data_IF_375577281470
#
_entry.id   IF_375577281470
#
_cell.length_a   1.000
_cell.length_b   1.000
_cell.length_c   1.000
_cell.angle_alpha   90.00
_cell.angle_beta   90.00
_cell.angle_gamma   90.00
#
_symmetry.space_group_name_H-M   'P 1'
#
loop_
_entity.id
_entity.type
_entity.pdbx_description
1 polymer ?
#
# COMPACT_ATOMS: atom_id res chain seq x y z
N UNK A 1 13.27 -41.56 -19.38
CA UNK A 1 13.60 -40.60 -17.69
C UNK A 1 12.98 -38.79 -18.97
N UNK A 2 12.97 -38.78 -20.45
CA UNK A 2 12.63 -37.85 -21.01
C UNK A 2 11.14 -37.18 -20.52
N UNK A 3 10.40 -38.27 -20.34
CA UNK A 3 8.69 -38.18 -19.79
C UNK A 3 8.39 -37.18 -18.60
N UNK A 4 9.32 -38.07 -17.85
CA UNK A 4 9.37 -37.80 -16.26
C UNK A 4 10.15 -36.00 -15.95
N UNK A 5 10.81 -35.73 -16.82
CA UNK A 5 11.33 -34.35 -16.96
C UNK A 5 9.91 -33.58 -17.59
N UNK A 6 9.44 -33.95 -18.49
CA UNK A 6 8.38 -32.85 -18.78
C UNK A 6 6.89 -32.67 -17.80
N UNK A 7 6.94 -33.66 -17.49
CA UNK A 7 5.65 -33.74 -16.81
C UNK A 7 6.52 -33.24 -14.81
N UNK A 8 7.36 -33.06 -14.33
CA UNK A 8 8.04 -32.33 -13.72
C UNK A 8 7.85 -30.62 -14.06
N UNK A 9 8.36 -30.16 -15.35
CA UNK A 9 8.27 -29.14 -15.70
C UNK A 9 7.08 -28.67 -16.26
N UNK A 10 5.91 -29.43 -16.53
CA UNK A 10 4.88 -28.77 -16.74
C UNK A 10 3.84 -28.30 -15.04
N UNK A 11 4.45 -29.60 -14.10
CA UNK A 11 3.82 -29.24 -12.27
C UNK A 11 4.38 -28.36 -12.03
N UNK A 12 5.72 -27.95 -12.14
CA UNK A 12 6.34 -26.73 -12.05
C UNK A 12 5.43 -25.41 -12.24
N UNK A 13 5.25 -25.05 -13.45
CA UNK A 13 4.63 -24.41 -14.41
C UNK A 13 3.30 -23.78 -13.73
N UNK A 14 2.30 -25.11 -13.84
CA UNK A 14 0.96 -24.82 -13.46
C UNK A 14 1.04 -24.42 -11.97
N UNK A 15 1.73 -24.40 -11.16
CA UNK A 15 2.09 -24.22 -9.57
C UNK A 15 2.90 -22.87 -9.53
N UNK A 16 3.49 -22.61 -10.01
CA UNK A 16 4.54 -21.44 -10.36
C UNK A 16 2.87 -19.80 -11.00
N UNK A 17 2.04 -20.65 -11.85
CA UNK A 17 1.02 -19.80 -12.10
C UNK A 17 -0.01 -19.77 -11.18
N UNK A 18 -0.26 -20.83 -10.55
CA UNK A 18 -1.34 -20.75 -9.45
C UNK A 18 -0.93 -19.67 -8.25
N UNK A 19 0.22 -19.85 -7.53
CA UNK A 19 1.20 -18.99 -6.99
C UNK A 19 1.40 -17.73 -7.16
N UNK A 20 1.61 -17.43 -8.17
CA UNK A 20 1.42 -16.06 -8.86
C UNK A 20 -0.40 -15.43 -8.71
N UNK A 21 -1.12 -15.87 -9.29
CA UNK A 21 -2.16 -15.61 -8.91
C UNK A 21 -2.49 -15.41 -7.69
N UNK A 22 -2.43 -15.75 -6.56
CA UNK A 22 -2.46 -16.01 -5.03
C UNK A 22 -1.82 -14.61 -4.88
N UNK A 23 -0.37 -14.37 -4.72
CA UNK A 23 -0.01 -13.60 -4.42
C UNK A 23 0.07 -11.86 -4.81
N UNK A 24 -0.89 -12.05 -6.25
CA UNK A 24 -1.19 -10.97 -7.10
C UNK A 24 -2.81 -10.77 -6.52
N UNK A 25 -3.24 -11.38 -6.17
CA UNK A 25 -4.49 -11.29 -5.41
C UNK A 25 -5.05 -10.91 -4.14
N UNK A 26 -3.50 -11.12 -3.33
CA UNK A 26 -3.10 -10.33 -2.04
C UNK A 26 -3.06 -9.16 -2.24
N UNK A 27 -1.67 -8.77 -3.01
CA UNK A 27 -1.68 -7.13 -3.23
C UNK A 27 -2.70 -6.48 -3.24
N UNK A 28 -3.46 -6.79 -3.80
CA UNK A 28 -4.68 -6.21 -4.86
C UNK A 28 -5.92 -6.25 -3.36
N UNK A 29 -5.96 -7.17 -2.74
CA UNK A 29 -6.71 -7.25 -1.05
C UNK A 29 -6.04 -6.02 -0.24
N UNK A 30 -4.61 -6.16 0.07
CA UNK A 30 -4.22 -4.63 0.29
C UNK A 30 -4.66 -3.55 -0.31
N UNK A 31 -4.66 -3.27 -1.51
CA UNK A 31 -5.18 -2.05 -1.80
C UNK A 31 -5.99 -1.38 -1.81
N UNK A 32 -7.20 -2.69 -1.61
CA UNK A 32 -8.55 -2.54 -1.31
C UNK A 32 -9.06 -1.92 -0.01
N UNK A 33 -8.28 -2.85 0.86
CA UNK A 33 -7.87 -2.61 2.59
C UNK A 33 -7.43 -0.97 3.03
N UNK A 34 -6.71 -0.50 2.35
CA UNK A 34 -6.23 0.53 2.53
C UNK A 34 -7.23 1.68 1.98
N UNK A 35 -7.68 1.79 0.50
CA UNK A 35 -8.94 2.19 -0.27
C UNK A 35 -9.92 2.89 1.17
N UNK A 36 -10.19 1.59 1.54
CA UNK A 36 -11.40 1.71 2.20
C UNK A 36 -11.23 2.31 3.52
N UNK A 37 -9.96 2.15 4.12
CA UNK A 37 -9.34 2.81 5.47
C UNK A 37 -9.52 4.60 4.82
N UNK A 38 -8.98 4.75 3.70
CA UNK A 38 -8.66 6.50 3.10
C UNK A 38 -9.92 7.13 3.09
N UNK A 39 -11.08 6.50 2.62
CA UNK A 39 -12.04 6.63 2.55
C UNK A 39 -13.26 6.72 3.66
N UNK A 40 -12.80 5.97 4.76
CA UNK A 40 -13.06 6.02 6.16
C UNK A 40 -12.69 7.25 6.93
N UNK A 41 -11.45 7.43 6.77
CA UNK A 41 -10.43 8.45 6.96
C UNK A 41 -11.17 9.99 6.42
N UNK A 42 -11.14 10.19 5.69
CA UNK A 42 -12.29 11.20 4.40
C UNK A 42 -13.17 11.70 4.84
N UNK A 43 -13.95 10.75 5.11
CA UNK A 43 -15.49 10.76 5.56
C UNK A 43 -15.49 10.89 7.26
N UNK A 44 -14.47 10.64 7.81
CA UNK A 44 -14.31 10.94 9.53
C UNK A 44 -13.93 12.10 9.38
N UNK A 45 -13.27 12.68 8.93
CA UNK A 45 -12.58 13.96 9.01
C UNK A 45 -13.60 15.26 8.36
N UNK A 46 -14.75 14.73 7.49
CA UNK A 46 -15.56 15.82 6.85
C UNK A 46 -16.93 15.45 7.76
N UNK A 47 -17.48 14.49 8.90
CA UNK A 47 -18.12 14.77 9.99
C UNK A 47 -17.63 15.19 10.97
N UNK A 48 -16.67 14.59 11.83
CA UNK A 48 -15.92 15.19 13.14
C UNK A 48 -14.63 15.94 12.71
N UNK A 49 -14.31 17.17 12.43
CA UNK A 49 -13.67 18.23 12.16
C UNK A 49 -13.06 18.66 13.63
N UNK A 50 -13.77 18.85 14.26
CA UNK A 50 -13.21 19.36 15.82
C UNK A 50 -12.44 18.64 16.25
N UNK A 51 -12.26 17.68 16.70
CA UNK A 51 -11.19 16.98 16.74
C UNK A 51 -10.11 16.73 16.28
N UNK A 52 -9.90 16.91 14.96
CA UNK A 52 -8.88 17.10 14.07
C UNK A 52 -8.37 18.37 14.53
N UNK A 53 -9.18 19.28 14.94
CA UNK A 53 -8.78 21.24 14.84
C UNK A 53 -7.94 20.87 16.82
N UNK A 54 -8.51 20.30 17.47
CA UNK A 54 -8.26 20.10 19.01
C UNK A 54 -7.12 19.98 18.58
N UNK A 55 -6.55 18.62 18.38
CA UNK A 55 -5.49 17.34 17.99
C UNK A 55 -4.32 18.57 17.60
N UNK A 56 -4.86 19.24 16.43
CA UNK A 56 -3.47 20.29 15.77
C UNK A 56 -3.38 21.29 16.80
N UNK A 57 -3.71 21.44 17.42
CA UNK A 57 -4.03 22.87 18.43
C UNK A 57 -4.62 24.27 17.38
N UNK A 58 -5.10 23.86 16.60
CA UNK A 58 -5.26 25.30 15.24
C UNK A 58 -6.28 25.92 15.66
N UNK A 59 -6.12 26.60 16.36
CA UNK A 59 -7.47 27.64 17.08
C UNK A 59 -7.79 28.38 15.18
N UNK A 60 -8.92 27.51 14.83
CA UNK A 60 -9.43 28.20 13.40
C UNK A 60 -9.81 29.94 13.73
N UNK A 61 -8.65 30.83 12.99
CA UNK A 61 -9.04 31.87 13.14
C UNK A 61 -10.52 32.50 12.59
N UNK A 62 -11.23 31.23 12.05
CA UNK A 62 -12.43 31.37 11.36
C UNK A 62 -13.02 30.20 10.97
N UNK A 63 -14.55 29.92 10.75
CA UNK A 63 -15.14 28.80 10.17
C UNK A 63 -14.77 28.67 8.65
N UNK A 64 -14.20 29.88 8.04
CA UNK A 64 -13.53 29.04 6.44
C UNK A 64 -12.65 28.34 6.76
N UNK A 65 -11.70 29.23 7.16
CA UNK A 65 -10.12 28.24 7.45
C UNK A 65 -10.67 26.66 7.75
N UNK A 66 -11.17 26.16 8.51
CA UNK A 66 -12.05 25.17 9.15
C UNK A 66 -12.25 24.28 8.36
N UNK A 67 -13.02 24.86 7.70
CA UNK A 67 -13.71 24.37 5.74
C UNK A 67 -12.45 24.05 5.34
N UNK A 68 -11.43 24.73 4.96
CA UNK A 68 -10.56 24.63 4.13
C UNK A 68 -9.90 23.66 4.11
N UNK A 69 -8.92 23.31 5.52
CA UNK A 69 -8.13 22.61 6.08
C UNK A 69 -8.89 21.30 6.07
N UNK A 70 -9.96 21.01 6.35
CA UNK A 70 -10.87 19.96 6.37
C UNK A 70 -11.67 19.30 4.85
N UNK A 71 -11.49 20.41 3.51
CA UNK A 71 -11.00 19.61 2.15
C UNK A 71 -9.73 19.75 1.69
N UNK A 72 -8.96 20.16 2.68
CA UNK A 72 -7.77 19.66 2.22
C UNK A 72 -7.05 18.20 2.48
N UNK A 73 -7.31 17.97 3.33
CA UNK A 73 -7.16 16.81 4.16
C UNK A 73 -8.54 15.59 3.54
N UNK A 74 -9.25 15.52 3.68
CA UNK A 74 -9.93 14.69 2.83
C UNK A 74 -9.46 14.58 1.50
N UNK A 75 -9.72 15.24 0.73
CA UNK A 75 -9.25 15.54 -0.96
C UNK A 75 -7.48 14.99 -0.80
N UNK A 76 -7.03 15.24 0.24
CA UNK A 76 -5.11 14.11 0.31
C UNK A 76 -6.03 12.43 0.04
N UNK A 77 -6.61 12.29 1.04
CA UNK A 77 -7.16 10.77 1.33
C UNK A 77 -7.62 10.28 0.14
N UNK A 78 -8.59 10.60 -0.39
CA UNK A 78 -9.21 10.68 -1.83
C UNK A 78 -8.74 10.25 -2.66
N UNK A 79 -7.36 11.68 -2.99
CA UNK A 79 -6.16 11.63 -3.96
C UNK A 79 -5.55 10.32 -3.78
N UNK A 80 -5.09 10.11 -2.74
CA UNK A 80 -3.89 8.50 -2.67
C UNK A 80 -4.83 7.29 -3.16
N UNK A 81 -6.52 7.26 -2.51
CA UNK A 81 -7.69 6.24 -2.17
C UNK A 81 -7.10 6.33 -4.32
N UNK A 82 -7.33 7.08 -5.20
CA UNK A 82 -7.58 6.92 -6.65
C UNK A 82 -6.06 6.93 -6.78
N UNK A 83 -5.27 7.25 -6.52
CA UNK A 83 -3.94 6.57 -7.10
C UNK A 83 -3.65 5.57 -6.78
N UNK A 84 -3.90 5.03 -5.80
CA UNK A 84 -3.67 3.22 -5.12
C UNK A 84 -4.36 2.56 -5.92
N UNK A 85 -5.77 2.69 -6.38
CA UNK A 85 -7.29 2.17 -7.19
C UNK A 85 -6.70 1.33 -8.27
N UNK A 86 -5.25 2.17 -9.20
CA UNK A 86 -5.09 2.39 -9.95
C UNK A 86 -4.57 0.56 -10.24
N UNK A 87 -4.00 0.51 -9.16
CA UNK A 87 -3.27 -1.02 -8.91
C UNK A 87 -3.69 -2.39 -8.84
N UNK A 88 -5.60 -2.15 -8.30
CA UNK A 88 -6.15 -3.38 -7.94
C UNK A 88 -7.10 -3.44 -9.92
N UNK A 89 -6.90 -2.81 -10.98
CA UNK A 89 -6.97 -2.72 -12.08
C UNK A 89 -5.79 -3.55 -13.08
N UNK A 90 -4.89 -3.20 -13.17
CA UNK A 90 -3.98 -2.99 -13.97
C UNK A 90 -2.72 -4.02 -13.16
N UNK A 91 -2.63 -4.98 -13.40
CA UNK A 91 -1.58 -6.07 -12.95
C UNK A 91 0.05 -5.02 -13.07
N UNK A 92 0.42 -4.47 -13.85
CA UNK A 92 1.50 -3.75 -13.81
C UNK A 92 1.85 -2.68 -13.16
N UNK A 93 0.48 -2.28 -12.53
CA UNK A 93 0.29 -1.20 -11.51
C UNK A 93 0.86 -1.21 -10.39
N UNK A 94 -0.20 -2.64 -9.79
CA UNK A 94 -0.45 -3.47 -8.73
C UNK A 94 1.40 -3.45 -7.67
N UNK A 95 2.20 -3.86 -8.30
CA UNK A 95 3.57 -3.56 -7.68
C UNK A 95 3.66 -1.65 -7.59
N UNK A 96 3.85 -0.85 -8.04
CA UNK A 96 3.87 0.55 -7.96
C UNK A 96 3.12 0.87 -6.91
N UNK A 97 1.46 0.76 -7.13
CA UNK A 97 0.45 1.30 -6.28
C UNK A 97 0.98 0.51 -4.51
N UNK A 98 1.74 -0.80 -4.44
CA UNK A 98 2.00 -1.32 -3.50
C UNK A 98 3.23 -0.45 -2.59
N UNK A 99 4.54 0.05 -3.61
CA UNK A 99 5.21 1.06 -3.26
C UNK A 99 4.69 2.27 -2.86
N UNK A 100 3.82 2.25 -3.82
CA UNK A 100 3.10 3.59 -2.85
C UNK A 100 2.13 3.83 -1.22
N UNK A 101 1.86 2.75 -1.46
CA UNK A 101 1.01 2.45 -0.09
C UNK A 101 1.98 2.10 0.92
N UNK A 102 2.74 1.71 0.81
CA UNK A 102 4.09 1.63 1.71
C UNK A 102 4.56 3.07 2.56
N UNK A 103 4.83 3.35 1.27
CA UNK A 103 5.04 5.02 1.29
C UNK A 103 4.78 5.46 2.21
N UNK A 104 3.14 5.81 2.03
CA UNK A 104 2.60 6.31 2.64
C UNK A 104 2.22 6.25 4.22
N UNK A 105 1.86 4.61 4.42
CA UNK A 105 1.47 4.00 5.65
C UNK A 105 3.39 4.52 6.71
N UNK A 106 4.08 4.38 5.99
CA UNK A 106 5.65 4.20 6.34
C UNK A 106 5.52 5.93 7.06
N UNK A 107 5.04 6.74 6.24
CA UNK A 107 4.99 8.03 6.56
C UNK A 107 4.48 8.78 7.92
N UNK A 108 3.65 8.11 7.55
CA UNK A 108 2.18 8.36 8.60
C UNK A 108 2.60 7.39 10.15
N UNK A 109 3.41 5.81 9.87
CA UNK A 109 4.05 5.68 11.33
C UNK A 109 5.25 6.16 11.88
N UNK A 110 6.03 6.77 10.48
CA UNK A 110 6.91 7.60 11.23
C UNK A 110 6.70 8.66 11.92
N UNK A 111 5.80 9.58 11.42
CA UNK A 111 5.39 11.38 12.31
C UNK A 111 4.57 10.47 13.71
N UNK A 112 4.22 9.32 13.51
CA UNK A 112 3.61 8.98 14.88
C UNK A 112 4.69 8.81 15.88
N UNK A 113 5.68 7.82 15.20
CA UNK A 113 6.58 7.78 16.21
C UNK A 113 7.10 8.86 16.39
N UNK A 114 7.71 10.13 15.79
CA UNK A 114 8.09 11.62 15.99
C UNK A 114 7.47 12.02 17.31
N UNK A 115 5.65 11.57 17.44
CA UNK A 115 4.91 12.38 18.06
C UNK A 115 5.19 11.96 19.42
N UNK A 116 5.11 10.53 19.33
CA UNK A 116 5.11 9.46 20.79
C UNK A 116 6.71 10.10 21.84
N UNK A 117 7.72 10.01 20.75
CA UNK A 117 9.01 10.63 21.33
C UNK A 117 9.14 12.41 21.63
N UNK A 118 8.25 13.08 20.99
CA UNK A 118 7.91 14.42 21.71
C UNK A 118 7.16 14.51 22.66
N UNK A 119 6.30 13.67 23.51
CA UNK A 119 5.30 13.54 24.79
C UNK A 119 3.96 13.97 24.19
N UNK A 120 3.53 13.79 22.28
CA UNK A 120 2.41 13.82 22.36
C UNK A 120 1.96 12.26 21.84
N UNK A 121 0.93 12.17 23.40
CA UNK A 121 -0.32 11.58 23.00
C UNK A 121 0.21 10.62 24.16
N UNK A 122 -0.59 9.95 25.34
CA UNK A 122 -0.57 9.32 26.86
C UNK A 122 -1.74 8.59 26.61
N UNK A 123 -2.24 8.58 25.59
CA UNK A 123 -3.95 8.09 25.41
C UNK A 123 -3.53 5.80 24.97
N UNK A 124 -3.73 5.39 25.76
CA UNK A 124 -3.90 4.00 25.58
C UNK A 124 -4.41 3.33 24.39
N UNK A 125 -5.44 4.09 23.51
CA UNK A 125 -5.68 3.88 22.25
C UNK A 125 -4.47 4.06 21.04
N UNK A 126 -4.03 4.97 21.46
CA UNK A 126 -2.36 4.95 20.53
C UNK A 126 -1.95 3.90 20.68
N UNK A 127 -1.27 2.84 21.40
CA UNK A 127 -0.33 1.82 21.08
C UNK A 127 -1.24 0.97 19.70
N UNK A 128 -2.93 0.44 20.17
CA UNK A 128 -3.54 -0.33 19.57
C UNK A 128 -3.46 0.49 17.68
N UNK A 129 -3.37 1.80 17.58
CA UNK A 129 -3.20 2.50 16.35
C UNK A 129 -1.74 1.56 16.07
N UNK A 130 -0.79 1.79 16.95
CA UNK A 130 0.60 2.19 16.03
C UNK A 130 0.98 0.27 16.07
N UNK A 131 0.10 -0.39 16.91
CA UNK A 131 0.32 -1.66 16.44
C UNK A 131 -0.40 -2.03 14.96
N UNK A 132 -1.64 -1.51 14.96
CA UNK A 132 -2.47 -1.70 13.66
C UNK A 132 -1.54 -1.19 12.10
N UNK A 133 -0.31 0.01 12.67
CA UNK A 133 -0.08 0.40 11.26
C UNK A 133 0.93 -0.13 11.04
N UNK A 134 1.76 -0.54 12.25
CA UNK A 134 2.87 -1.74 11.99
C UNK A 134 3.01 -2.83 11.54
N UNK A 135 1.39 -3.45 11.59
CA UNK A 135 0.98 -4.52 11.29
C UNK A 135 0.47 -4.73 9.68
N UNK A 136 0.22 -3.34 8.86
CA UNK A 136 -0.17 -3.11 8.04
C UNK A 136 0.96 -3.05 6.99
N UNK A 137 1.98 -2.09 7.43
CA UNK A 137 3.55 -2.14 7.31
C UNK A 137 4.08 -3.71 6.69
N UNK A 138 3.99 -4.31 7.49
CA UNK A 138 4.50 -5.58 7.67
C UNK A 138 3.51 -6.37 6.49
N UNK A 139 2.18 -6.44 6.19
CA UNK A 139 2.06 -6.86 5.33
C UNK A 139 1.98 -6.48 3.94
N UNK A 140 2.44 -5.50 4.20
CA UNK A 140 2.64 -4.38 2.76
C UNK A 140 4.11 -4.67 2.30
N UNK A 141 4.97 -5.19 3.07
CA UNK A 141 6.33 -5.69 3.02
C UNK A 141 6.45 -7.15 2.45
N UNK A 142 5.50 -8.17 3.01
CA UNK A 142 5.04 -9.20 2.46
C UNK A 142 4.41 -9.49 1.08
N UNK A 143 3.15 -8.51 1.11
CA UNK A 143 3.01 -8.43 -0.55
C UNK A 143 3.92 -7.96 -1.64
N UNK A 144 4.59 -7.24 -1.16
CA UNK A 144 5.88 -6.44 -2.18
C UNK A 144 6.90 -7.48 -2.56
N UNK A 145 7.26 -8.39 -1.48
CA UNK A 145 8.39 -9.40 -1.88
C UNK A 145 7.68 -10.76 -2.56
N UNK A 146 6.42 -10.48 -1.75
CA UNK A 146 5.36 -11.63 -2.93
C UNK A 146 5.15 -11.44 -4.49
N UNK A 147 5.16 -10.17 -4.19
CA UNK A 147 4.53 -9.72 -6.27
C UNK A 147 5.75 -9.22 -6.59
N UNK A 148 6.98 -8.92 -6.04
CA UNK A 148 8.44 -8.96 -6.61
C UNK A 148 9.00 -10.14 -7.34
N UNK A 149 9.08 -12.05 -6.45
CA UNK A 149 9.69 -12.54 -6.92
C UNK A 149 10.89 -12.54 -7.01
N UNK A 150 11.32 -13.58 -7.09
CA UNK A 150 13.22 -13.71 -7.75
C UNK A 150 13.27 -13.22 -9.12
N UNK A 151 13.72 -12.00 -9.32
CA UNK A 151 14.15 -11.29 -10.28
C UNK A 151 15.08 -12.16 -11.17
N UNK A 152 14.59 -13.51 -12.20
CA UNK A 152 15.25 -13.80 -12.63
C UNK A 152 15.87 -13.12 -14.08
N UNK A 153 17.42 -13.27 -13.92
CA UNK A 153 18.05 -12.16 -14.73
C UNK A 153 17.53 -12.65 -16.13
N UNK A 154 16.67 -12.74 -16.78
CA UNK A 154 16.45 -12.57 -18.47
C UNK A 154 16.64 -11.47 -19.29
N UNK A 155 17.58 -10.72 -18.91
CA UNK A 155 18.52 -10.36 -19.34
C UNK A 155 19.74 -10.97 -20.61
N UNK A 156 19.95 -12.21 -20.50
CA UNK A 156 20.91 -12.86 -21.49
C UNK A 156 20.29 -13.80 -21.86
N UNK A 157 18.75 -13.13 -22.92
CA UNK A 157 18.68 -13.94 -24.16
C UNK A 157 17.55 -13.51 -25.04
N UNK A 158 18.61 -12.64 -26.19
CA UNK A 158 18.08 -11.80 -27.30
C UNK A 158 19.02 -10.75 -28.14
N UNK A 159 20.41 -12.13 -27.93
CA UNK A 159 21.24 -11.71 -29.23
C UNK A 159 22.34 -12.65 -29.83
N UNK A 160 21.95 -14.10 -29.98
CA UNK A 160 22.57 -15.10 -30.71
C UNK A 160 21.68 -15.55 -31.58
N UNK A 161 21.12 -14.94 -32.50
CA UNK A 161 20.67 -15.44 -33.55
C UNK A 161 20.08 -14.37 -34.72
N UNK A 162 20.82 -14.03 -35.72
CA UNK A 162 20.60 -13.20 -36.75
C UNK A 162 22.21 -12.88 -37.44
N UNK A 163 23.06 -13.27 -37.45
CA UNK A 163 24.60 -13.50 -38.03
C UNK A 163 24.35 -15.14 -38.61
N UNK A 164 23.95 -15.50 -39.86
CA UNK A 164 24.46 -16.46 -40.62
C UNK A 164 23.60 -16.24 -41.86
N UNK A 165 23.56 -15.55 -42.91
CA UNK A 165 23.52 -15.52 -44.41
C UNK A 165 24.67 -16.14 -45.02
#
# INVERSE_FOLDING_TARGET
MWLRQLANAMESATLSTDLEGKWMFFGRFLIVINCATFIGLALWTLAQPQTLFEALQISGSSRAAIIELQVLIAGSFIAFCLLSASGIVDQKKTKRSLIGLFMINASWFVARCIALIDGLAEENSTYLYMGYELAMLILLVIALRLVSGPRGRTLFRQEDTQDFS
#
